data_IF_657789278110
#
_entry.id   IF_657789278110
#
_cell.length_a   1.000
_cell.length_b   1.000
_cell.length_c   1.000
_cell.angle_alpha   90.00
_cell.angle_beta   90.00
_cell.angle_gamma   90.00
#
_symmetry.space_group_name_H-M   'P 1'
#
loop_
_entity.id
_entity.type
_entity.pdbx_description
1 polymer ?
#
# COMPACT_ATOMS: atom_id res chain seq x y z
N UNK A 1 27.76 3.84 -77.42
CA UNK A 1 26.43 2.98 -78.60
C UNK A 1 25.83 1.94 -77.69
N UNK A 2 24.85 2.33 -76.86
CA UNK A 2 23.65 1.45 -76.92
C UNK A 2 22.29 1.65 -76.39
N UNK A 3 21.07 1.55 -76.98
CA UNK A 3 19.78 2.01 -77.10
C UNK A 3 19.22 2.37 -76.11
N UNK A 4 18.61 3.41 -76.00
CA UNK A 4 17.56 3.36 -74.68
C UNK A 4 16.25 2.42 -75.64
N UNK A 5 15.48 2.12 -74.65
CA UNK A 5 14.24 0.92 -73.94
C UNK A 5 13.12 1.93 -74.03
N UNK A 6 12.05 2.55 -74.50
CA UNK A 6 11.09 3.26 -74.08
C UNK A 6 10.41 1.94 -73.90
N UNK A 7 9.62 1.95 -72.28
CA UNK A 7 8.67 1.46 -72.15
C UNK A 7 7.50 2.21 -71.83
N UNK A 8 6.71 3.01 -73.02
CA UNK A 8 4.84 3.03 -72.80
C UNK A 8 4.29 1.97 -72.08
N UNK A 9 3.22 2.45 -71.41
CA UNK A 9 2.12 1.62 -70.37
C UNK A 9 1.90 2.31 -68.99
N UNK A 10 1.70 3.42 -68.93
CA UNK A 10 0.81 4.03 -67.68
C UNK A 10 -0.14 4.09 -68.42
N UNK A 11 -1.28 3.26 -68.33
CA UNK A 11 -3.31 3.18 -68.62
C UNK A 11 -3.41 3.57 -67.36
N UNK A 12 -4.08 5.22 -67.54
CA UNK A 12 -4.21 5.79 -66.41
C UNK A 12 -5.82 5.42 -66.21
N UNK A 13 -6.04 4.34 -65.45
CA UNK A 13 -7.62 3.76 -64.45
C UNK A 13 -8.17 5.07 -64.38
N UNK A 14 -9.37 5.57 -65.64
CA UNK A 14 -10.22 7.11 -65.25
C UNK A 14 -11.33 6.14 -64.38
N UNK A 15 -11.36 5.64 -63.02
CA UNK A 15 -12.33 5.53 -62.29
C UNK A 15 -12.94 6.74 -62.15
N UNK A 16 -14.62 6.63 -62.24
CA UNK A 16 -14.98 7.75 -61.87
C UNK A 16 -14.80 8.89 -60.23
N UNK A 17 -14.40 9.59 -59.99
CA UNK A 17 -13.97 10.08 -58.42
C UNK A 17 -15.58 9.72 -57.69
N UNK A 18 -16.76 9.41 -58.58
CA UNK A 18 -18.45 9.35 -57.47
C UNK A 18 -18.04 7.89 -57.16
N UNK A 19 -17.05 6.90 -58.07
CA UNK A 19 -17.06 5.66 -57.59
C UNK A 19 -16.12 5.23 -56.29
N UNK A 20 -15.35 6.21 -56.90
CA UNK A 20 -14.16 5.73 -55.63
C UNK A 20 -14.80 6.42 -54.43
N UNK A 21 -15.21 7.94 -54.04
CA UNK A 21 -15.83 8.13 -53.10
C UNK A 21 -16.94 7.63 -52.69
N UNK A 22 -17.35 6.58 -53.27
CA UNK A 22 -18.74 5.65 -52.77
C UNK A 22 -17.97 4.14 -52.40
N UNK A 23 -16.93 3.87 -53.17
CA UNK A 23 -16.09 2.59 -52.48
C UNK A 23 -15.57 3.38 -51.27
N UNK A 24 -15.01 4.25 -51.27
CA UNK A 24 -14.24 4.65 -49.83
C UNK A 24 -15.36 5.31 -48.92
N UNK A 25 -17.03 5.43 -49.50
CA UNK A 25 -17.76 5.37 -48.37
C UNK A 25 -18.48 4.42 -48.03
N UNK A 26 -18.57 3.24 -48.63
CA UNK A 26 -18.72 1.79 -48.20
C UNK A 26 -17.31 1.17 -47.62
N UNK A 27 -16.08 1.36 -48.04
CA UNK A 27 -15.18 0.89 -46.97
C UNK A 27 -15.59 1.58 -45.84
N UNK A 28 -15.36 2.43 -45.54
CA UNK A 28 -15.57 3.36 -43.75
C UNK A 28 -17.16 2.77 -43.75
N UNK A 29 -18.07 2.30 -43.83
CA UNK A 29 -19.24 1.68 -43.50
C UNK A 29 -19.04 0.30 -43.35
N UNK A 30 -17.87 -0.18 -43.18
CA UNK A 30 -17.26 -1.58 -43.03
C UNK A 30 -16.47 -1.66 -41.77
N UNK A 31 -16.35 -0.35 -41.03
CA UNK A 31 -15.71 -0.30 -39.21
C UNK A 31 -16.54 0.22 -38.64
N UNK A 32 -15.94 -0.79 -37.34
CA UNK A 32 -16.97 -0.69 -36.29
C UNK A 32 -18.05 -0.53 -36.06
N UNK A 33 -18.49 -1.71 -35.82
CA UNK A 33 -19.04 -1.62 -34.72
C UNK A 33 -19.42 -2.97 -34.05
N UNK A 34 -18.83 -3.33 -32.51
CA UNK A 34 -18.48 -4.11 -31.70
C UNK A 34 -19.61 -5.39 -31.46
N UNK A 35 -19.32 -6.39 -31.49
CA UNK A 35 -20.64 -7.36 -31.17
C UNK A 35 -21.65 -6.87 -30.59
N UNK A 36 -22.71 -6.65 -30.75
CA UNK A 36 -23.98 -6.56 -29.99
C UNK A 36 -23.98 -7.50 -28.66
N UNK A 37 -23.67 -6.39 -27.35
CA UNK A 37 -24.02 -7.68 -26.63
C UNK A 37 -25.78 -8.00 -26.64
N UNK A 38 -25.65 -9.35 -26.08
CA UNK A 38 -27.51 -10.42 -26.41
C UNK A 38 -27.77 -10.19 -24.73
N UNK A 39 -28.91 -9.83 -24.60
CA UNK A 39 -29.87 -9.91 -23.66
C UNK A 39 -29.12 -11.13 -22.67
N UNK A 40 -29.12 -12.23 -23.12
CA UNK A 40 -28.28 -13.54 -22.36
C UNK A 40 -26.81 -12.92 -21.47
N UNK A 41 -26.10 -11.96 -22.88
CA UNK A 41 -24.71 -11.48 -22.52
C UNK A 41 -25.09 -10.85 -20.86
N UNK A 42 -25.97 -10.14 -21.05
CA UNK A 42 -26.02 -9.04 -19.62
C UNK A 42 -27.46 -9.76 -18.64
N UNK A 43 -28.30 -10.60 -18.97
CA UNK A 43 -28.70 -11.62 -18.01
C UNK A 43 -27.20 -12.25 -16.97
N UNK A 44 -26.55 -13.00 -17.70
CA UNK A 44 -25.67 -13.88 -17.32
C UNK A 44 -24.30 -12.83 -16.39
N UNK A 45 -23.97 -11.86 -16.91
CA UNK A 45 -23.09 -10.61 -16.38
C UNK A 45 -23.60 -10.72 -14.84
N UNK A 46 -25.44 -9.94 -15.13
CA UNK A 46 -25.92 -9.64 -14.00
C UNK A 46 -26.22 -10.60 -12.74
N UNK A 47 -26.32 -12.03 -13.10
CA UNK A 47 -26.03 -12.82 -12.13
C UNK A 47 -24.85 -13.55 -11.76
N UNK A 48 -23.42 -13.00 -12.23
CA UNK A 48 -22.80 -13.53 -11.92
C UNK A 48 -22.17 -12.52 -10.81
N UNK A 49 -21.95 -11.16 -11.00
CA UNK A 49 -22.08 -9.58 -10.42
C UNK A 49 -23.06 -9.76 -9.44
N UNK A 50 -24.25 -10.20 -9.23
CA UNK A 50 -24.74 -10.49 -8.01
C UNK A 50 -24.64 -11.81 -6.87
N UNK A 51 -23.87 -12.56 -7.29
CA UNK A 51 -23.03 -13.75 -6.95
C UNK A 51 -21.63 -13.42 -6.35
N UNK A 52 -21.24 -12.53 -7.14
CA UNK A 52 -19.87 -11.99 -6.63
C UNK A 52 -19.88 -11.16 -5.17
N UNK A 53 -21.42 -10.51 -5.08
CA UNK A 53 -21.87 -9.13 -4.00
C UNK A 53 -22.38 -10.16 -2.77
N UNK A 54 -22.61 -11.46 -2.90
CA UNK A 54 -22.99 -12.24 -2.47
C UNK A 54 -21.92 -12.94 -1.53
N UNK A 55 -21.13 -13.30 -2.85
CA UNK A 55 -19.64 -13.84 -1.76
C UNK A 55 -19.09 -12.88 -0.80
N UNK A 56 -18.78 -11.47 -1.29
CA UNK A 56 -17.99 -10.75 -0.71
C UNK A 56 -19.28 -10.33 0.63
N UNK A 57 -20.17 -10.62 0.34
CA UNK A 57 -20.96 -10.31 2.14
C UNK A 57 -20.83 -11.44 2.88
N UNK A 58 -20.20 -12.41 3.03
CA UNK A 58 -20.18 -13.74 3.19
C UNK A 58 -18.70 -13.82 4.01
N UNK A 59 -17.86 -13.61 2.93
CA UNK A 59 -16.21 -13.74 3.45
C UNK A 59 -15.78 -12.45 3.33
N UNK A 60 -16.38 -11.12 3.35
CA UNK A 60 -15.41 -10.35 3.15
C UNK A 60 -14.74 -9.95 2.03
N UNK A 61 -14.89 -10.40 0.98
CA UNK A 61 -13.71 -9.82 0.02
C UNK A 61 -14.66 -11.03 -1.40
N UNK A 62 -13.57 -10.48 -2.34
CA UNK A 62 -14.14 -11.02 -3.88
C UNK A 62 -13.38 -12.21 -4.12
N UNK A 63 -12.67 -12.54 -3.49
CA UNK A 63 -11.48 -13.18 -4.24
C UNK A 63 -11.75 -14.76 -4.01
N UNK A 64 -12.86 -15.39 -4.71
CA UNK A 64 -13.11 -16.89 -4.62
C UNK A 64 -12.40 -18.13 -5.21
N UNK A 65 -11.64 -18.83 -4.32
CA UNK A 65 -10.87 -19.78 -4.16
C UNK A 65 -11.16 -20.80 -5.30
N UNK A 66 -10.23 -21.68 -6.27
CA UNK A 66 -10.51 -22.32 -7.31
C UNK A 66 -10.28 -23.72 -6.39
N UNK A 67 -10.48 -24.06 -5.39
CA UNK A 67 -10.76 -24.99 -4.87
C UNK A 67 -12.13 -24.93 -4.29
N UNK A 68 -12.86 -24.04 -4.33
CA UNK A 68 -14.38 -23.88 -3.54
C UNK A 68 -15.35 -24.27 -4.48
N UNK A 69 -15.62 -25.43 -4.13
CA UNK A 69 -16.54 -26.53 -4.96
C UNK A 69 -17.96 -25.18 -5.11
N UNK A 70 -18.21 -24.59 -4.27
CA UNK A 70 -19.80 -23.80 -4.44
C UNK A 70 -19.64 -23.20 -5.43
N UNK A 71 -18.60 -22.36 -5.56
CA UNK A 71 -18.28 -20.97 -6.40
C UNK A 71 -17.91 -21.33 -7.26
N UNK A 72 -17.52 -22.65 -7.79
CA UNK A 72 -16.63 -23.01 -9.37
C UNK A 72 -16.62 -21.94 -10.43
N UNK A 73 -18.35 -22.00 -10.83
CA UNK A 73 -18.45 -20.90 -12.03
C UNK A 73 -18.11 -19.61 -11.65
N UNK A 74 -18.05 -19.18 -10.45
CA UNK A 74 -17.94 -17.68 -9.64
C UNK A 74 -16.44 -17.33 -10.00
N UNK A 75 -15.75 -18.27 -9.71
CA UNK A 75 -14.06 -18.78 -9.84
C UNK A 75 -13.90 -18.11 -11.31
N UNK A 76 -13.99 -19.04 -12.16
CA UNK A 76 -14.01 -19.19 -13.58
C UNK A 76 -14.28 -17.60 -14.28
N UNK A 77 -15.67 -17.16 -13.72
CA UNK A 77 -16.14 -15.82 -14.42
C UNK A 77 -15.06 -14.51 -13.97
N UNK A 78 -14.69 -14.75 -12.85
CA UNK A 78 -13.92 -13.60 -12.43
C UNK A 78 -12.33 -14.26 -13.15
N UNK A 79 -12.02 -15.12 -13.19
CA UNK A 79 -10.68 -15.34 -13.88
C UNK A 79 -10.49 -14.70 -15.64
N UNK A 80 -12.18 -15.19 -16.27
CA UNK A 80 -11.90 -14.37 -17.41
C UNK A 80 -12.67 -13.25 -17.66
N UNK A 81 -13.16 -12.54 -16.73
CA UNK A 81 -13.43 -10.80 -16.70
C UNK A 81 -12.00 -10.50 -16.71
N UNK A 82 -10.86 -10.77 -15.27
CA UNK A 82 -9.22 -10.29 -15.05
C UNK A 82 -8.62 -10.25 -16.86
N UNK A 83 -8.69 -11.44 -17.49
CA UNK A 83 -8.32 -11.36 -18.97
C UNK A 83 -9.09 -10.28 -19.90
N UNK A 84 -10.14 -10.44 -19.78
CA UNK A 84 -10.82 -9.29 -20.71
C UNK A 84 -10.36 -7.84 -19.97
N UNK A 85 -10.27 -7.49 -19.26
CA UNK A 85 -9.95 -6.39 -18.57
C UNK A 85 -8.16 -6.11 -18.93
N UNK A 86 -7.24 -7.09 -18.68
CA UNK A 86 -6.07 -6.62 -19.39
C UNK A 86 -6.02 -6.35 -20.72
N UNK A 87 -7.20 -7.52 -21.79
CA UNK A 87 -6.98 -7.13 -23.08
C UNK A 87 -7.39 -5.97 -23.33
N UNK A 88 -8.46 -5.70 -22.27
CA UNK A 88 -9.42 -3.75 -23.09
C UNK A 88 -7.70 -2.95 -22.55
N UNK A 89 -7.01 -2.70 -21.59
CA UNK A 89 -5.80 -2.46 -21.28
C UNK A 89 -4.81 -2.01 -22.75
N UNK A 90 -5.18 -3.04 -23.31
CA UNK A 90 -4.07 -2.97 -24.76
C UNK A 90 -5.07 -2.84 -26.08
N UNK A 91 -6.17 -3.65 -25.91
CA UNK A 91 -6.77 -3.10 -27.24
C UNK A 91 -8.30 -3.02 -26.78
N UNK A 92 -8.64 -1.58 -26.33
CA UNK A 92 -9.96 -1.73 -25.79
C UNK A 92 -11.55 -2.48 -26.57
N UNK A 93 -11.50 -2.45 -27.79
CA UNK A 93 -12.30 -3.06 -29.20
C UNK A 93 -12.34 -4.64 -28.79
N UNK A 94 -11.31 -5.51 -28.67
CA UNK A 94 -11.09 -6.90 -28.28
C UNK A 94 -11.69 -7.47 -27.17
N UNK A 95 -12.01 -6.60 -26.26
CA UNK A 95 -12.72 -6.72 -24.73
C UNK A 95 -14.11 -6.91 -24.81
N UNK A 96 -14.35 -8.12 -24.16
CA UNK A 96 -15.93 -8.03 -23.66
C UNK A 96 -16.59 -7.77 -22.93
N UNK A 97 -15.40 -6.95 -21.98
CA UNK A 97 -15.76 -5.99 -20.95
C UNK A 97 -16.32 -4.18 -21.18
N UNK A 98 -17.70 -3.94 -20.75
CA UNK A 98 -17.76 -2.73 -21.19
C UNK A 98 -17.09 -1.25 -20.11
N UNK A 99 -17.19 -0.49 -20.40
CA UNK A 99 -16.42 1.15 -19.67
C UNK A 99 -17.86 0.68 -18.18
N UNK A 100 -19.02 0.51 -18.36
CA UNK A 100 -20.05 0.33 -17.76
C UNK A 100 -19.67 -0.79 -16.86
N UNK A 101 -19.48 -1.86 -17.02
CA UNK A 101 -19.07 -3.18 -16.06
C UNK A 101 -18.04 -2.62 -15.18
N UNK A 102 -16.87 -1.82 -15.91
CA UNK A 102 -15.77 -1.78 -15.45
C UNK A 102 -16.04 -0.71 -13.95
N UNK A 103 -16.50 0.34 -14.41
CA UNK A 103 -17.14 1.20 -13.48
C UNK A 103 -18.39 0.32 -12.58
N UNK A 104 -18.67 -0.60 -12.90
CA UNK A 104 -19.97 -1.12 -11.70
C UNK A 104 -18.54 -1.89 -10.85
N UNK A 105 -17.67 -2.75 -11.41
CA UNK A 105 -16.62 -3.26 -10.98
C UNK A 105 -15.89 -2.64 -9.74
N UNK A 106 -15.18 -1.07 -10.06
CA UNK A 106 -14.77 -0.23 -9.47
C UNK A 106 -15.32 -0.04 -8.25
N UNK A 107 -16.87 0.53 -8.57
CA UNK A 107 -17.67 0.94 -7.25
C UNK A 107 -17.41 -0.06 -6.15
N UNK A 108 -17.49 -1.56 -6.55
CA UNK A 108 -17.40 -2.41 -5.79
C UNK A 108 -15.89 -3.17 -4.89
N UNK A 109 -15.06 -2.22 -5.15
CA UNK A 109 -13.59 -2.55 -4.94
C UNK A 109 -13.29 -3.81 -5.32
N UNK A 110 -13.98 -3.97 -6.70
CA UNK A 110 -12.89 -5.31 -7.32
C UNK A 110 -11.70 -5.29 -7.79
N UNK A 111 -10.52 -6.17 -7.39
CA UNK A 111 -9.30 -6.08 -7.87
C UNK A 111 -9.21 -6.81 -9.42
N UNK A 112 -8.70 -6.18 -10.04
CA UNK A 112 -8.53 -6.71 -11.46
C UNK A 112 -7.09 -7.50 -11.82
N UNK A 113 -6.33 -7.63 -10.82
CA UNK A 113 -4.92 -8.21 -11.14
C UNK A 113 -4.74 -8.89 -10.10
N UNK A 114 -4.38 -10.40 -10.64
CA UNK A 114 -4.30 -11.53 -9.78
C UNK A 114 -2.96 -12.11 -9.38
N UNK A 115 -2.14 -11.41 -10.18
CA UNK A 115 -0.49 -12.15 -9.65
C UNK A 115 -0.11 -11.42 -8.66
N UNK A 116 -0.13 -11.85 -7.40
CA UNK A 116 -0.60 -10.72 -6.44
C UNK A 116 -1.22 -10.87 -5.41
N UNK A 117 -2.37 -10.73 -5.68
CA UNK A 117 -3.42 -10.91 -4.82
C UNK A 117 -3.78 -11.55 -4.16
N UNK A 118 -4.06 -12.69 -4.53
CA UNK A 118 -4.03 -14.09 -3.46
C UNK A 118 -2.96 -13.99 -2.16
N UNK A 119 -1.98 -13.64 -2.36
CA UNK A 119 -0.47 -13.63 -1.66
C UNK A 119 -1.17 -12.47 -0.58
N UNK A 120 -1.55 -11.29 -1.29
CA UNK A 120 -1.97 -9.88 -0.38
C UNK A 120 -3.18 -10.58 0.45
N UNK A 121 -4.26 -11.00 0.17
CA UNK A 121 -4.86 -11.59 0.63
C UNK A 121 -4.95 -12.52 1.65
N UNK A 122 -4.39 -13.83 1.45
CA UNK A 122 -3.74 -14.27 2.24
C UNK A 122 -2.87 -14.07 3.50
N UNK A 123 -2.18 -12.77 3.08
CA UNK A 123 -1.37 -12.08 4.22
C UNK A 123 -2.14 -11.14 4.94
N UNK A 124 -3.40 -10.45 4.57
CA UNK A 124 -4.22 -9.76 4.89
C UNK A 124 -5.11 -10.26 6.12
N UNK A 125 -5.63 -11.54 5.70
CA UNK A 125 -6.26 -12.49 6.67
C UNK A 125 -5.93 -12.69 7.90
N UNK A 126 -4.11 -13.13 7.47
CA UNK A 126 -3.24 -13.08 8.60
C UNK A 126 -3.37 -12.10 9.85
N UNK A 127 -2.93 -11.05 8.88
CA UNK A 127 -2.80 -10.12 10.10
C UNK A 127 -4.37 -9.52 10.84
N UNK A 128 -5.46 -9.89 9.99
CA UNK A 128 -6.13 -9.83 10.82
C UNK A 128 -6.47 -10.89 12.23
N UNK A 129 -6.27 -12.21 11.41
CA UNK A 129 -5.83 -13.08 12.86
C UNK A 129 -5.52 -12.67 14.23
N UNK A 130 -3.78 -12.23 13.48
CA UNK A 130 -3.07 -11.62 14.52
C UNK A 130 -3.31 -10.17 15.36
N UNK A 131 -3.93 -10.15 14.73
CA UNK A 131 -4.95 -8.67 15.02
C UNK A 131 -6.37 -8.83 16.49
N UNK A 132 -6.73 -10.22 15.98
CA UNK A 132 -7.54 -10.86 16.95
C UNK A 132 -6.61 -11.29 18.03
N UNK A 133 -6.07 -11.60 18.21
CA UNK A 133 -5.55 -12.93 19.22
C UNK A 133 -4.18 -11.61 19.89
N UNK A 134 -3.68 -10.63 19.36
CA UNK A 134 -3.13 -9.97 20.10
C UNK A 134 -3.69 -8.34 20.44
N UNK A 135 -4.65 -8.23 19.85
CA UNK A 135 -5.17 -6.42 20.13
C UNK A 135 -4.44 -5.63 19.60
N UNK A 136 -3.61 -6.08 18.40
CA UNK A 136 -2.68 -4.81 17.98
C UNK A 136 -2.43 -5.46 16.31
N UNK A 137 -1.75 -4.60 15.38
CA UNK A 137 -0.90 -5.28 13.85
C UNK A 137 0.14 -4.49 14.11
N UNK A 138 1.04 -4.90 15.81
CA UNK A 138 2.34 -4.73 15.46
C UNK A 138 3.04 -5.43 15.55
N UNK A 139 2.68 -6.47 14.30
CA UNK A 139 3.71 -8.01 13.98
C UNK A 139 5.45 -7.41 13.77
N UNK A 140 6.02 -8.10 14.58
CA UNK A 140 7.34 -8.48 14.70
C UNK A 140 7.90 -9.01 13.58
N UNK A 141 9.18 -8.13 13.21
CA UNK A 141 9.36 -8.64 11.91
C UNK A 141 9.71 -10.96 11.74
N UNK A 142 10.10 -11.35 12.50
CA UNK A 142 9.92 -12.57 13.21
C UNK A 142 8.85 -13.01 14.24
N UNK A 143 7.54 -12.85 13.39
CA UNK A 143 6.80 -13.45 13.69
C UNK A 143 6.29 -15.07 13.75
N UNK A 144 5.52 -15.69 14.67
CA UNK A 144 5.35 -17.00 14.80
C UNK A 144 4.88 -17.65 13.58
N UNK A 145 3.79 -16.31 12.96
CA UNK A 145 3.33 -16.21 11.69
C UNK A 145 4.10 -16.55 10.61
N UNK A 146 4.50 -17.31 9.55
CA UNK A 146 5.46 -18.06 8.69
C UNK A 146 4.61 -16.67 7.60
N UNK A 147 5.86 -16.05 6.92
CA UNK A 147 5.98 -14.97 6.40
C UNK A 147 5.63 -13.72 6.89
N UNK A 148 4.79 -13.55 7.64
CA UNK A 148 3.85 -12.72 7.74
C UNK A 148 4.59 -10.99 8.40
N UNK A 149 5.66 -11.22 9.27
CA UNK A 149 6.53 -10.04 9.48
C UNK A 149 7.59 -9.66 8.67
N UNK A 150 7.88 -10.31 7.26
CA UNK A 150 8.03 -9.87 6.18
C UNK A 150 6.99 -9.14 5.32
N UNK A 151 6.18 -9.83 5.02
CA UNK A 151 4.98 -9.29 4.43
C UNK A 151 4.56 -7.76 4.80
N UNK A 152 4.06 -7.80 6.57
CA UNK A 152 3.82 -6.60 6.83
C UNK A 152 5.62 -5.52 6.59
N UNK A 153 6.29 -6.08 6.69
CA UNK A 153 7.20 -5.02 6.43
C UNK A 153 7.76 -4.33 5.27
N UNK A 154 7.15 -5.18 4.28
CA UNK A 154 7.29 -5.01 2.82
C UNK A 154 6.38 -3.88 2.23
N UNK A 155 4.61 -3.76 3.27
CA UNK A 155 3.71 -2.89 2.88
C UNK A 155 3.84 -1.35 3.42
N UNK A 156 5.13 -1.86 4.62
CA UNK A 156 5.45 -0.09 4.98
C UNK A 156 6.71 0.54 4.38
N UNK A 157 7.48 -0.30 3.60
CA UNK A 157 8.20 -0.17 2.08
C UNK A 157 7.14 0.68 1.39
N UNK A 158 6.31 -0.48 0.76
CA UNK A 158 5.52 0.04 -0.26
C UNK A 158 4.56 1.29 0.03
N UNK A 159 3.98 1.98 1.19
CA UNK A 159 3.53 2.72 1.36
C UNK A 159 4.32 3.56 1.76
N UNK A 160 6.16 3.91 1.54
CA UNK A 160 6.79 4.73 1.61
C UNK A 160 7.41 4.90 0.56
N UNK A 161 7.21 4.30 -0.57
CA UNK A 161 7.31 4.38 -2.07
C UNK A 161 6.09 5.27 -2.68
N UNK A 162 4.80 4.95 -2.20
CA UNK A 162 3.61 5.44 -2.53
C UNK A 162 3.28 7.03 -1.81
N UNK A 163 4.17 7.48 -1.13
CA UNK A 163 3.87 8.83 -0.73
C UNK A 163 5.15 9.52 -1.17
N UNK A 164 6.28 8.76 -1.52
CA UNK A 164 7.12 9.59 -2.99
C UNK A 164 6.77 9.67 -3.66
N UNK A 165 5.44 9.19 -4.10
CA UNK A 165 5.27 9.36 -5.87
C UNK A 165 5.72 8.19 -6.82
N UNK A 166 6.40 7.17 -6.21
CA UNK A 166 7.29 6.31 -6.89
C UNK A 166 6.37 5.08 -7.26
N UNK A 167 6.73 4.11 -8.43
CA UNK A 167 5.40 3.04 -8.85
C UNK A 167 5.73 1.87 -7.46
N UNK A 168 4.24 1.27 -7.28
CA UNK A 168 4.35 0.62 -6.12
C UNK A 168 3.27 -0.41 -6.29
N UNK A 169 3.59 -1.36 -5.93
CA UNK A 169 2.29 -2.65 -5.80
C UNK A 169 0.98 -2.35 -4.57
N UNK A 170 1.33 -1.01 -3.88
CA UNK A 170 0.43 -0.91 -3.21
C UNK A 170 -0.69 -0.08 -3.62
N UNK A 171 -1.89 -0.20 -3.81
CA UNK A 171 -2.86 0.41 -4.59
C UNK A 171 -3.69 1.08 -3.59
N UNK A 172 -4.54 1.57 -3.87
CA UNK A 172 -5.10 2.79 -3.01
C UNK A 172 -6.32 1.83 -2.49
N UNK A 173 -6.68 0.51 -2.45
CA UNK A 173 -7.60 -0.06 -2.09
C UNK A 173 -6.72 -0.73 -0.75
N UNK A 174 -5.45 -1.55 -1.48
CA UNK A 174 -5.08 -2.17 0.13
C UNK A 174 -4.67 -1.30 0.82
N UNK A 175 -3.99 -0.20 0.69
CA UNK A 175 -4.30 1.17 1.54
C UNK A 175 -5.15 0.90 2.10
N UNK A 176 -6.70 1.41 1.84
CA UNK A 176 -7.82 1.39 2.59
C UNK A 176 -7.75 0.20 3.33
N UNK A 177 -8.01 -0.67 3.17
CA UNK A 177 -7.90 -2.38 3.68
C UNK A 177 -6.97 -2.26 4.87
N UNK A 178 -5.85 -1.60 5.01
CA UNK A 178 -4.74 -1.69 6.09
C UNK A 178 -5.18 -0.55 7.09
N UNK A 179 -5.74 0.47 6.32
CA UNK A 179 -6.32 1.85 7.53
C UNK A 179 -7.25 1.19 8.02
N UNK A 180 -8.67 0.59 7.92
CA UNK A 180 -9.39 0.07 8.02
C UNK A 180 -9.04 -0.66 9.24
N UNK A 181 -8.44 -1.69 9.17
CA UNK A 181 -7.66 -2.31 10.60
C UNK A 181 -6.66 -1.60 11.13
N UNK A 182 -6.11 -0.52 11.19
CA UNK A 182 -5.55 0.45 12.38
C UNK A 182 -4.06 0.21 11.88
N UNK A 183 -3.30 -0.24 10.43
CA UNK A 183 -2.16 -0.81 10.07
C UNK A 183 -1.13 0.48 10.73
N UNK A 184 -0.52 0.71 11.37
CA UNK A 184 0.31 1.30 11.79
C UNK A 184 1.89 1.09 10.46
N UNK A 185 1.45 2.33 9.53
CA UNK A 185 2.30 2.58 8.01
C UNK A 185 3.84 2.96 9.40
N UNK A 186 3.87 4.03 9.98
CA UNK A 186 5.11 4.02 10.74
C UNK A 186 5.49 3.99 12.31
N UNK A 187 6.39 2.84 12.26
CA UNK A 187 6.17 2.41 13.77
C UNK A 187 7.66 3.39 14.31
N UNK A 188 7.33 3.81 15.74
CA UNK A 188 8.56 4.57 16.57
C UNK A 188 9.15 3.21 17.41
N UNK A 189 7.57 2.45 18.34
CA UNK A 189 8.14 1.29 18.78
C UNK A 189 7.82 0.14 18.62
N UNK A 190 8.95 -0.45 18.20
CA UNK A 190 8.63 -1.94 17.52
C UNK A 190 8.64 -2.91 18.82
N UNK A 191 7.60 -3.84 18.94
CA UNK A 191 7.60 -5.08 20.44
C UNK A 191 8.80 -5.50 20.41
N UNK A 192 9.62 -5.86 19.33
CA UNK A 192 11.43 -6.25 19.46
C UNK A 192 12.52 -5.58 20.76
N UNK A 193 11.80 -4.18 20.43
CA UNK A 193 12.68 -3.09 21.80
C UNK A 193 12.57 -3.61 23.47
N UNK A 194 11.11 -3.98 23.07
CA UNK A 194 10.37 -4.76 24.68
C UNK A 194 11.31 -6.01 25.27
N UNK A 195 11.28 -6.56 23.66
CA UNK A 195 11.88 -8.05 24.72
C UNK A 195 13.56 -8.21 24.51
N UNK A 196 14.13 -7.26 23.92
CA UNK A 196 15.58 -7.17 24.15
C UNK A 196 15.85 -6.25 25.37
N UNK A 197 14.62 -5.73 25.86
CA UNK A 197 15.30 -4.64 27.16
C UNK A 197 14.99 -5.59 28.15
N UNK A 198 14.09 -6.42 27.93
CA UNK A 198 13.90 -7.89 29.15
C UNK A 198 15.35 -9.04 29.40
N UNK A 199 15.77 -9.38 27.85
CA UNK A 199 16.77 -9.75 28.13
C UNK A 199 18.44 -9.01 28.30
N UNK A 200 18.26 -7.72 28.07
CA UNK A 200 19.49 -7.35 28.96
C UNK A 200 19.25 -6.85 30.74
N UNK A 201 18.03 -6.47 30.92
CA UNK A 201 17.43 -7.08 32.30
C UNK A 201 18.20 -7.89 32.56
N UNK A 202 17.65 -8.95 32.29
CA UNK A 202 18.53 -10.95 32.47
C UNK A 202 20.18 -10.67 32.41
N UNK A 203 20.52 -10.20 31.47
CA UNK A 203 22.00 -10.10 31.30
C UNK A 203 22.63 -9.19 32.78
N UNK A 204 21.85 -8.56 33.14
CA UNK A 204 22.34 -7.83 33.94
C UNK A 204 22.14 -8.37 35.24
N UNK A 205 21.23 -8.81 35.49
CA UNK A 205 21.11 -10.14 36.70
C UNK A 205 22.09 -10.88 36.74
N UNK A 206 22.68 -11.21 35.65
CA UNK A 206 23.24 -12.56 35.38
C UNK A 206 25.14 -11.91 36.00
N UNK A 207 25.25 -10.78 35.42
CA UNK A 207 26.60 -10.32 34.92
C UNK A 207 27.33 -8.61 36.29
N UNK A 208 25.65 -8.10 36.67
CA UNK A 208 25.87 -6.98 37.73
C UNK A 208 26.07 -6.01 36.77
N UNK A 209 26.78 -5.84 35.72
CA UNK A 209 26.27 -4.56 34.58
C UNK A 209 25.60 -4.70 33.27
N UNK A 210 25.25 -3.61 32.57
CA UNK A 210 24.65 -3.30 31.24
C UNK A 210 25.85 -3.04 29.55
N UNK A 211 27.19 -3.87 30.73
CA UNK A 211 28.41 -4.06 29.64
C UNK A 211 28.24 -5.05 28.57
N UNK A 212 27.20 -5.24 27.93
CA UNK A 212 27.29 -6.19 26.69
C UNK A 212 28.41 -6.58 25.90
N UNK A 213 29.20 -6.97 25.42
CA UNK A 213 30.28 -7.30 24.66
C UNK A 213 29.02 -7.40 22.98
N UNK A 214 29.70 -6.81 22.26
CA UNK A 214 29.02 -6.82 20.79
C UNK A 214 29.21 -7.88 19.58
N UNK A 215 29.89 -8.66 20.66
CA UNK A 215 30.10 -10.06 20.30
C UNK A 215 30.04 -11.17 21.22
N UNK A 216 29.06 -10.56 21.73
CA UNK A 216 28.58 -11.70 23.00
C UNK A 216 27.63 -13.19 22.77
N UNK A 217 28.97 -13.88 23.51
CA UNK A 217 28.63 -15.97 22.77
C UNK A 217 27.39 -16.25 22.94
N UNK A 218 26.82 -16.17 24.44
CA UNK A 218 25.74 -16.15 24.90
C UNK A 218 24.08 -15.91 23.99
N UNK A 219 24.26 -14.71 23.24
CA UNK A 219 23.36 -13.81 23.03
C UNK A 219 23.99 -13.02 22.03
N UNK A 220 24.26 -13.01 20.68
CA UNK A 220 25.25 -12.69 19.85
C UNK A 220 24.11 -11.18 19.43
N UNK A 221 22.77 -11.31 19.45
CA UNK A 221 21.49 -10.47 19.28
C UNK A 221 21.31 -9.38 19.89
N UNK A 222 21.69 -9.50 21.36
CA UNK A 222 21.47 -8.46 22.36
C UNK A 222 22.55 -8.16 22.58
N UNK A 223 23.97 -8.34 22.16
CA UNK A 223 24.91 -7.67 21.78
C UNK A 223 24.92 -6.63 20.63
N UNK A 224 24.43 -7.08 19.62
CA UNK A 224 24.64 -5.97 18.25
C UNK A 224 23.51 -4.80 18.66
N UNK A 225 22.47 -5.18 19.64
CA UNK A 225 21.00 -4.63 19.91
C UNK A 225 21.77 -3.61 20.84
N UNK A 226 22.23 -3.92 22.06
CA UNK A 226 23.31 -2.78 22.80
C UNK A 226 23.88 -1.82 22.39
N UNK A 227 24.63 -2.53 21.27
CA UNK A 227 25.33 -1.40 20.61
C UNK A 227 24.75 -0.69 20.01
N UNK A 228 23.97 -1.04 19.02
CA UNK A 228 23.31 0.06 18.21
C UNK A 228 22.43 1.10 19.32
N UNK A 229 22.13 1.11 20.58
CA UNK A 229 21.40 2.08 21.36
C UNK A 229 22.53 2.66 21.62
N UNK A 230 23.29 2.50 21.95
CA UNK A 230 24.90 3.59 22.51
C UNK A 230 25.08 4.38 21.22
N UNK A 231 25.06 3.59 19.43
CA UNK A 231 24.74 4.62 18.44
C UNK A 231 23.72 5.35 18.08
N UNK A 232 22.32 4.81 18.37
CA UNK A 232 21.47 6.15 18.78
C UNK A 232 21.73 7.03 19.77
N UNK A 233 22.07 6.71 20.27
CA UNK A 233 22.15 7.91 21.71
C UNK A 233 23.26 8.83 21.43
N UNK A 234 24.15 8.66 20.98
CA UNK A 234 25.31 9.44 20.05
C UNK A 234 24.68 10.25 19.23
N UNK A 235 23.86 9.83 18.28
CA UNK A 235 23.03 10.45 17.48
C UNK A 235 22.07 11.66 17.53
N UNK A 236 21.75 10.96 19.10
CA UNK A 236 20.76 12.37 19.88
C UNK A 236 21.69 13.43 20.39
N UNK A 237 22.84 12.86 21.22
CA UNK A 237 23.60 13.62 21.54
C UNK A 237 24.33 15.04 20.93
N UNK A 238 24.09 14.61 18.86
CA UNK A 238 24.97 15.39 18.42
C UNK A 238 23.95 16.02 17.61
N UNK A 239 22.34 15.86 18.05
CA UNK A 239 21.28 16.52 17.53
C UNK A 239 20.54 15.94 15.94
N UNK A 240 21.43 14.67 15.61
CA UNK A 240 20.50 13.95 14.47
C UNK A 240 19.59 13.14 15.19
N UNK A 241 18.77 12.90 14.23
CA UNK A 241 17.56 12.14 13.96
C UNK A 241 18.13 10.91 14.77
N UNK A 242 17.28 10.18 15.44
CA UNK A 242 17.34 9.05 16.36
C UNK A 242 16.17 7.98 16.90
N UNK A 243 16.15 6.77 16.77
CA UNK A 243 15.05 6.41 16.88
C UNK A 243 15.09 5.75 18.32
N UNK A 244 15.71 6.61 19.74
CA UNK A 244 15.86 6.17 20.90
C UNK A 244 14.86 7.51 21.11
N UNK A 245 13.68 6.54 21.45
CA UNK A 245 12.79 8.14 22.09
C UNK A 245 12.29 8.44 23.67
N UNK A 246 12.17 9.10 23.65
CA UNK A 246 12.50 10.00 25.29
C UNK A 246 11.97 8.53 26.26
N UNK A 247 10.89 7.71 26.24
CA UNK A 247 10.25 6.67 27.13
C UNK A 247 11.64 5.66 26.81
N UNK A 248 12.11 5.40 26.23
CA UNK A 248 13.01 4.23 25.69
C UNK A 248 14.53 4.56 26.71
N UNK A 249 14.99 5.63 26.25
CA UNK A 249 16.23 6.59 27.16
C UNK A 249 15.80 6.40 28.36
N UNK A 250 14.18 6.47 29.15
CA UNK A 250 14.19 6.46 30.17
C UNK A 250 14.48 5.20 30.64
N UNK A 251 13.62 4.51 30.40
CA UNK A 251 13.74 3.05 30.48
C UNK A 251 15.50 2.36 30.56
N UNK A 252 16.33 2.53 29.73
CA UNK A 252 17.76 2.24 29.81
C UNK A 252 18.28 3.20 30.97
N UNK A 253 18.14 4.36 31.30
CA UNK A 253 18.67 5.23 32.44
C UNK A 253 18.05 4.42 34.07
N UNK A 254 16.90 3.94 33.99
CA UNK A 254 16.28 3.12 35.44
C UNK A 254 17.34 2.31 35.53
N UNK A 255 17.61 1.18 34.30
CA UNK A 255 18.57 0.09 34.98
C UNK A 255 20.13 0.41 35.03
N UNK A 256 20.38 2.23 34.76
CA UNK A 256 22.24 2.07 35.06
C UNK A 256 22.49 1.70 33.71
N UNK A 257 22.08 1.96 32.27
CA UNK A 257 22.49 1.84 31.28
C UNK A 257 23.91 2.56 31.22
N UNK A 258 24.96 2.08 30.78
CA UNK A 258 26.50 2.30 30.27
C UNK A 258 26.59 2.58 28.98
N UNK A 259 26.20 4.04 28.63
CA UNK A 259 26.24 4.52 27.33
C UNK A 259 27.40 4.59 26.36
N UNK A 260 28.59 4.65 27.22
CA UNK A 260 29.94 4.52 27.01
C UNK A 260 30.92 3.59 27.62
N UNK A 261 31.75 2.61 26.90
CA UNK A 261 32.15 1.22 26.92
C UNK A 261 33.86 1.82 27.02
N UNK A 262 34.07 3.16 26.36
CA UNK A 262 35.48 3.40 26.57
C UNK A 262 35.66 4.31 27.40
N UNK A 263 36.96 3.82 28.13
CA UNK A 263 37.56 4.41 29.47
C UNK A 263 37.95 6.23 29.56
N UNK A 264 36.70 6.72 29.11
CA UNK A 264 36.59 8.16 29.23
C UNK A 264 34.93 8.52 29.90
N UNK A 265 35.14 8.58 31.63
CA UNK A 265 34.10 8.94 32.17
C UNK A 265 32.68 8.21 32.47
N UNK A 266 32.15 7.63 33.18
CA UNK A 266 30.82 7.42 33.85
C UNK A 266 30.00 8.94 33.10
N UNK A 267 29.83 8.36 31.93
CA UNK A 267 28.49 9.58 31.41
C UNK A 267 27.10 9.00 31.72
N UNK A 268 26.58 9.62 33.03
CA UNK A 268 25.24 9.35 33.55
C UNK A 268 24.22 9.41 32.89
N UNK A 269 24.22 9.33 31.74
CA UNK A 269 22.84 9.48 30.68
C UNK A 269 22.94 11.15 30.72
N UNK A 270 22.15 11.92 29.77
CA UNK A 270 22.07 13.25 29.76
C UNK A 270 20.51 13.74 30.92
N UNK A 271 21.53 14.27 31.82
CA UNK A 271 20.64 15.18 32.67
C UNK A 271 18.92 15.58 31.83
N UNK A 272 18.24 15.31 32.50
CA UNK A 272 16.83 15.35 31.78
C UNK A 272 16.53 16.81 31.52
N UNK A 273 16.68 17.57 30.67
CA UNK A 273 16.12 18.76 29.77
C UNK A 273 15.39 17.58 28.66
N UNK A 274 14.01 17.27 28.50
CA UNK A 274 13.19 17.41 27.85
C UNK A 274 13.41 18.24 26.91
N UNK A 275 13.72 18.64 25.67
CA UNK A 275 13.36 19.89 25.15
C UNK A 275 11.44 19.97 24.67
N UNK A 276 11.38 20.86 25.12
CA UNK A 276 10.01 21.55 24.95
C UNK A 276 9.47 21.10 23.51
N UNK A 277 8.42 20.33 23.71
CA UNK A 277 7.73 20.07 22.68
C UNK A 277 7.30 21.13 21.48
N UNK A 278 7.28 20.69 20.44
CA UNK A 278 6.82 21.68 19.15
C UNK A 278 5.47 22.23 19.26
N UNK A 279 5.37 23.50 19.57
CA UNK A 279 4.43 24.14 19.58
C UNK A 279 3.81 23.73 18.40
N UNK A 280 2.71 23.16 18.63
CA UNK A 280 1.28 22.91 17.61
C UNK A 280 0.65 24.31 17.49
N UNK A 281 1.18 25.29 16.38
CA UNK A 281 0.61 26.38 15.95
C UNK A 281 -0.81 26.01 15.87
N UNK A 282 -1.53 25.99 17.02
CA UNK A 282 -2.64 26.16 16.71
C UNK A 282 -3.13 27.40 15.87
N UNK A 283 -4.13 27.14 14.96
CA UNK A 283 -4.75 28.07 13.86
C UNK A 283 -5.65 28.56 14.76
N UNK A 284 -5.60 29.49 15.93
CA UNK A 284 -6.73 30.29 15.87
C UNK A 284 -8.17 30.69 15.07
N UNK A 285 -8.91 30.07 14.34
CA UNK A 285 -10.31 30.25 13.78
C UNK A 285 -10.98 31.24 14.39
N UNK A 286 -10.44 33.04 13.31
CA UNK A 286 -11.09 34.06 14.37
C UNK A 286 -12.31 33.91 13.92
N UNK A 287 -13.78 34.00 14.39
CA UNK A 287 -15.04 33.90 14.31
C UNK A 287 -15.47 35.42 14.52
N UNK A 288 -15.40 35.79 13.43
CA UNK A 288 -15.87 37.65 13.77
C UNK A 288 -17.39 37.52 14.16
N UNK A 289 -17.53 38.11 15.04
CA UNK A 289 -18.86 38.35 15.73
C UNK A 289 -19.35 39.76 14.86
N UNK A 290 -20.60 39.52 13.71
CA UNK A 290 -21.07 40.33 13.43
C UNK A 290 -22.39 41.19 14.36
N UNK A 291 -21.79 42.10 15.34
CA UNK A 291 -22.59 42.59 16.18
C UNK A 291 -23.00 43.85 15.73
N UNK A 292 -24.92 44.13 15.05
CA UNK A 292 -25.10 45.35 14.12
C UNK A 292 -24.76 46.34 15.01
N UNK A 293 -24.83 47.95 15.02
CA UNK A 293 -25.32 49.03 15.90
C UNK A 293 -26.33 49.48 14.62
N UNK A 294 -27.75 49.47 15.16
CA UNK A 294 -28.50 50.55 14.83
C UNK A 294 -28.37 51.64 14.74
N UNK A 295 -28.13 52.69 13.94
CA UNK A 295 -28.68 53.97 14.00
C UNK A 295 -28.70 54.93 12.72
N UNK A 296 -30.05 55.12 11.89
CA UNK A 296 -29.99 56.00 11.71
C UNK A 296 -31.40 56.31 11.32
N UNK A 297 -32.49 57.00 12.46
CA UNK A 297 -33.55 57.58 11.80
C UNK A 297 -33.53 59.33 11.51
N UNK A 298 -34.33 59.35 10.78
CA UNK A 298 -34.63 61.07 10.76
C UNK A 298 -33.87 62.03 9.82
N UNK A 299 -34.34 62.54 8.40
CA UNK A 299 -34.69 63.59 8.33
C UNK A 299 -34.92 63.95 6.77
N UNK A 300 -36.24 64.48 6.76
CA UNK A 300 -36.59 65.03 5.68
C UNK A 300 -37.33 64.14 4.07
#
# INVERSE_FOLDING_TARGET
MTTRKRNEDEEFDDEPIAKRVADAASMMEQQDVARPITFEDQAHWNRMFFELMLYRANYGNVNVKSTDEKYQGLYRWIVQLRKDYKIRERNPEESTLTADQIKTLESVRFAFTTRGEEHWQKNYEKLQEYKKEHGHVLVPRQCEIPGLGDWVTSQRQQYHEYVQGKPTPLTKQRKELLDEIGFQWRIRNRPEWTMKYEELIKYKEKHGDTRVPQHYSDNRALGKWVAKQREQYKLLKKGKHSFLTPDRLEKLNSIGFVWSVRGETIDDGPDVMVPPPKKEEEEEEKVEEDKGDAENSVSI
#
